data_IF_076554951764
#
_entry.id   IF_076554951764
#
_cell.length_a   1.000
_cell.length_b   1.000
_cell.length_c   1.000
_cell.angle_alpha   90.00
_cell.angle_beta   90.00
_cell.angle_gamma   90.00
#
_symmetry.space_group_name_H-M   'P 1'
#
loop_
_entity.id
_entity.type
_entity.pdbx_description
1 polymer ?
#
# COMPACT_ATOMS: atom_id res chain seq x y z
N UNK A 1 -52.37 19.11 -34.47
CA UNK A 1 -51.25 18.73 -33.61
C UNK A 1 -50.51 19.93 -32.69
N UNK A 2 -50.91 21.14 -32.71
CA UNK A 2 -50.76 22.16 -31.59
C UNK A 2 -51.04 22.12 -30.31
N UNK A 3 -52.25 21.26 -30.15
CA UNK A 3 -52.49 21.65 -28.60
C UNK A 3 -51.32 20.92 -27.69
N UNK A 4 -51.57 19.65 -28.25
CA UNK A 4 -50.42 18.19 -27.61
C UNK A 4 -48.77 19.01 -26.95
N UNK A 5 -48.78 19.89 -27.48
CA UNK A 5 -47.10 20.20 -28.04
C UNK A 5 -47.37 21.22 -26.93
N UNK A 6 -48.21 21.99 -26.43
CA UNK A 6 -48.55 22.79 -25.26
C UNK A 6 -48.44 22.24 -24.51
N UNK A 7 -49.49 21.28 -24.07
CA UNK A 7 -49.22 20.50 -23.24
C UNK A 7 -47.74 19.41 -22.39
N UNK A 8 -47.24 19.02 -23.50
CA UNK A 8 -46.16 18.25 -23.41
C UNK A 8 -45.28 19.53 -22.77
N UNK A 9 -44.96 20.48 -23.47
CA UNK A 9 -44.11 21.82 -22.78
C UNK A 9 -44.32 22.32 -21.18
N UNK A 10 -45.73 22.01 -20.99
CA UNK A 10 -46.25 22.77 -19.65
C UNK A 10 -45.63 21.58 -18.70
N UNK A 11 -45.91 20.80 -19.00
CA UNK A 11 -45.75 19.03 -18.04
C UNK A 11 -43.97 18.78 -17.74
N UNK A 12 -43.41 18.97 -18.62
CA UNK A 12 -42.03 19.27 -19.35
C UNK A 12 -41.45 20.41 -17.95
N UNK A 13 -42.27 21.47 -18.27
CA UNK A 13 -41.38 22.91 -17.28
C UNK A 13 -42.01 22.65 -15.87
N UNK A 14 -43.29 21.84 -15.42
CA UNK A 14 -43.71 21.28 -14.52
C UNK A 14 -42.58 20.15 -13.37
N UNK A 15 -42.17 19.27 -14.33
CA UNK A 15 -40.86 18.65 -14.32
C UNK A 15 -39.99 19.31 -13.79
N UNK A 16 -39.29 19.89 -14.44
CA UNK A 16 -38.14 20.89 -14.22
C UNK A 16 -38.16 21.68 -13.11
N UNK A 17 -39.70 22.29 -12.77
CA UNK A 17 -39.42 22.75 -11.58
C UNK A 17 -39.48 22.44 -10.18
N UNK A 18 -40.73 20.51 -10.40
CA UNK A 18 -40.25 19.49 -9.12
C UNK A 18 -38.71 19.39 -9.18
N UNK A 19 -37.94 18.96 -10.02
CA UNK A 19 -36.73 18.80 -10.49
C UNK A 19 -35.56 19.55 -9.50
N UNK A 20 -36.09 21.05 -9.60
CA UNK A 20 -35.12 22.22 -9.31
C UNK A 20 -35.61 22.59 -7.74
N UNK A 21 -36.53 21.79 -6.98
CA UNK A 21 -37.08 22.28 -5.89
C UNK A 21 -36.20 21.26 -5.23
N UNK A 22 -35.66 19.80 -5.79
CA UNK A 22 -35.12 19.24 -4.95
C UNK A 22 -33.84 19.07 -5.56
N UNK A 23 -32.87 20.57 -4.50
CA UNK A 23 -31.95 20.94 -4.12
C UNK A 23 -31.69 19.60 -3.01
N UNK A 24 -29.97 19.21 -2.63
CA UNK A 24 -29.78 18.61 -1.72
C UNK A 24 -29.93 18.87 -0.86
N UNK A 25 -30.85 18.24 -0.03
CA UNK A 25 -31.51 18.89 1.63
C UNK A 25 -30.66 18.30 2.66
N UNK A 26 -29.87 19.91 3.09
CA UNK A 26 -29.17 19.79 4.16
C UNK A 26 -30.24 19.37 5.10
N UNK A 27 -29.89 17.96 5.76
CA UNK A 27 -31.24 17.26 6.67
C UNK A 27 -31.07 18.13 8.04
N UNK A 28 -30.11 18.88 8.39
CA UNK A 28 -29.58 19.71 9.67
C UNK A 28 -30.32 20.78 9.78
N UNK A 29 -30.21 21.53 8.41
CA UNK A 29 -31.19 23.27 8.05
C UNK A 29 -32.54 22.87 8.19
N UNK A 30 -32.84 21.73 7.59
CA UNK A 30 -34.80 21.12 7.40
C UNK A 30 -35.19 21.33 9.03
N UNK A 31 -34.61 20.32 9.67
CA UNK A 31 -34.88 20.31 11.25
C UNK A 31 -34.51 21.75 11.83
N UNK A 32 -33.61 22.42 11.77
CA UNK A 32 -33.70 23.80 12.45
C UNK A 32 -35.09 24.68 11.78
N UNK A 33 -35.49 24.00 10.22
CA UNK A 33 -36.38 25.07 10.01
C UNK A 33 -37.56 24.63 10.47
N UNK A 34 -37.97 23.39 10.48
CA UNK A 34 -39.08 22.68 11.14
C UNK A 34 -39.37 23.09 12.48
N UNK A 35 -38.39 23.25 13.24
CA UNK A 35 -38.50 22.95 15.08
C UNK A 35 -39.70 24.41 15.25
N UNK A 36 -39.42 25.69 14.30
CA UNK A 36 -39.72 26.98 15.30
C UNK A 36 -38.93 27.63 16.14
N UNK A 37 -38.69 26.78 17.13
CA UNK A 37 -37.18 27.16 17.89
C UNK A 37 -35.72 27.01 17.87
N UNK A 38 -34.97 28.18 17.75
CA UNK A 38 -33.82 27.96 17.58
C UNK A 38 -32.81 27.38 17.79
N UNK A 39 -33.21 26.45 17.87
CA UNK A 39 -32.66 24.61 18.59
C UNK A 39 -30.99 24.80 17.54
N UNK A 40 -29.53 24.24 18.58
CA UNK A 40 -28.74 24.06 17.83
C UNK A 40 -28.55 22.74 18.19
N UNK A 41 -27.18 22.37 17.40
CA UNK A 41 -27.21 21.04 16.89
C UNK A 41 -26.40 20.51 18.20
N UNK A 42 -26.18 19.34 19.11
CA UNK A 42 -25.05 19.01 19.72
C UNK A 42 -23.73 19.20 18.89
N UNK A 43 -22.82 19.55 19.13
CA UNK A 43 -21.32 19.76 18.68
C UNK A 43 -20.74 18.63 19.36
N UNK A 44 -20.70 18.14 20.28
CA UNK A 44 -20.34 16.93 20.81
C UNK A 44 -20.55 15.57 19.99
N UNK A 45 -20.61 14.81 19.43
CA UNK A 45 -21.07 13.95 18.80
C UNK A 45 -19.87 12.89 18.80
N UNK A 46 -20.44 11.28 18.93
CA UNK A 46 -19.87 9.94 18.98
C UNK A 46 -19.60 9.90 17.29
N UNK A 47 -18.89 8.64 17.55
CA UNK A 47 -18.28 8.10 16.09
C UNK A 47 -17.69 8.94 15.12
N UNK A 48 -16.58 10.03 15.77
CA UNK A 48 -15.28 10.13 15.25
C UNK A 48 -14.34 9.11 15.25
N UNK A 49 -13.36 9.16 14.41
CA UNK A 49 -11.80 7.97 14.61
C UNK A 49 -11.34 9.05 15.69
N UNK A 50 -10.45 8.37 16.54
CA UNK A 50 -9.55 8.78 17.85
C UNK A 50 -8.49 8.51 17.67
N UNK A 51 -7.33 9.03 17.32
CA UNK A 51 -5.61 9.00 17.39
C UNK A 51 -5.72 8.74 19.61
N UNK A 52 -5.36 7.69 19.86
CA UNK A 52 -5.02 7.55 21.24
C UNK A 52 -3.68 7.95 21.88
N UNK A 53 -2.66 8.07 20.88
CA UNK A 53 -0.97 8.60 20.83
C UNK A 53 -1.29 9.75 20.93
N UNK A 54 -1.87 10.87 20.61
CA UNK A 54 -2.10 11.74 20.72
C UNK A 54 -3.36 12.58 20.89
N UNK A 55 -4.10 12.22 21.80
CA UNK A 55 -5.15 12.38 21.88
C UNK A 55 -5.67 13.30 20.92
N UNK A 56 -6.27 12.84 19.78
CA UNK A 56 -6.42 13.92 19.07
C UNK A 56 -8.07 13.04 17.79
N UNK A 57 -8.86 14.04 17.78
CA UNK A 57 -9.91 13.64 16.54
C UNK A 57 -9.27 13.03 15.14
N UNK A 58 -9.60 12.44 14.64
CA UNK A 58 -8.88 11.84 12.99
C UNK A 58 -10.33 11.77 11.94
N UNK A 59 -11.36 12.83 12.52
CA UNK A 59 -12.64 12.76 11.33
C UNK A 59 -13.57 11.76 11.57
N UNK A 60 -14.66 11.77 10.78
CA UNK A 60 -15.87 10.59 10.74
C UNK A 60 -15.17 9.95 10.33
N UNK A 61 -16.10 8.39 11.33
CA UNK A 61 -16.32 7.16 10.70
C UNK A 61 -17.19 6.79 10.91
N UNK A 62 -18.30 6.98 11.31
CA UNK A 62 -19.76 6.83 11.84
C UNK A 62 -20.55 7.70 10.46
N UNK A 63 -21.79 6.88 10.03
CA UNK A 63 -22.53 8.00 9.09
C UNK A 63 -23.53 8.86 10.52
N UNK A 64 -24.03 10.23 10.03
CA UNK A 64 -24.68 10.92 11.19
C UNK A 64 -26.02 11.14 10.58
N UNK A 65 -27.07 11.01 10.23
CA UNK A 65 -28.15 11.63 9.74
C UNK A 65 -29.10 12.03 10.90
N UNK A 66 -30.05 13.21 10.09
CA UNK A 66 -30.99 13.77 11.08
C UNK A 66 -32.37 13.74 9.98
N UNK A 67 -33.02 13.05 9.51
CA UNK A 67 -34.11 12.60 9.30
C UNK A 67 -35.23 13.11 10.30
N UNK A 68 -34.99 12.15 11.55
CA UNK A 68 -36.25 12.05 12.06
C UNK A 68 -36.40 13.69 12.74
N UNK A 69 -35.18 14.30 13.12
CA UNK A 69 -35.53 15.37 13.66
C UNK A 69 -35.35 15.58 15.27
N UNK A 70 -34.76 14.40 15.68
CA UNK A 70 -34.72 14.21 17.18
C UNK A 70 -34.30 15.55 17.93
N UNK A 71 -34.51 15.42 19.17
CA UNK A 71 -33.92 16.74 19.98
C UNK A 71 -33.48 15.79 21.58
N UNK A 72 -33.08 16.50 21.97
CA UNK A 72 -32.89 15.95 23.06
C UNK A 72 -34.08 16.10 24.35
N UNK A 73 -34.38 15.32 25.76
CA UNK A 73 -35.31 14.90 26.70
C UNK A 73 -35.48 16.67 27.04
N UNK A 74 -34.74 17.43 27.26
CA UNK A 74 -35.11 18.84 28.08
C UNK A 74 -35.26 19.84 26.32
N UNK A 75 -34.89 19.36 25.32
CA UNK A 75 -35.76 20.36 23.95
C UNK A 75 -34.50 21.09 23.59
N UNK A 76 -33.12 21.14 23.97
CA UNK A 76 -32.33 22.56 23.77
C UNK A 76 -31.05 22.23 22.83
N UNK A 77 -31.17 20.82 22.31
CA UNK A 77 -30.57 20.34 20.96
C UNK A 77 -30.75 19.63 20.23
N UNK A 78 -30.39 19.26 18.54
CA UNK A 78 -31.25 18.40 17.58
C UNK A 78 -29.69 17.47 17.82
N UNK A 79 -29.86 16.22 17.89
CA UNK A 79 -29.67 14.93 18.32
C UNK A 79 -29.86 14.52 16.61
N UNK A 80 -28.23 13.55 16.35
CA UNK A 80 -28.51 12.21 15.19
C UNK A 80 -29.43 11.44 15.94
N UNK A 81 -29.90 10.75 14.46
CA UNK A 81 -31.32 10.00 14.68
C UNK A 81 -30.62 8.40 15.08
N UNK A 82 -29.14 8.55 14.96
CA UNK A 82 -28.36 7.35 15.19
C UNK A 82 -27.64 7.28 16.88
N UNK A 83 -28.27 8.52 17.28
CA UNK A 83 -27.65 8.46 18.96
C UNK A 83 -28.73 9.59 19.99
N UNK A 84 -28.26 8.01 21.13
CA UNK A 84 -29.01 9.14 22.04
C UNK A 84 -27.95 9.28 23.16
N UNK A 85 -28.76 10.65 24.25
CA UNK A 85 -28.04 10.96 25.32
C UNK A 85 -28.76 10.17 26.82
N UNK A 86 -27.67 10.84 27.56
CA UNK A 86 -28.10 10.61 28.92
C UNK A 86 -27.81 11.78 29.87
N UNK A 87 -28.71 12.39 30.28
CA UNK A 87 -29.05 13.72 31.09
C UNK A 87 -28.32 13.72 32.30
N UNK A 88 -26.42 13.91 32.50
CA UNK A 88 -25.68 13.81 33.89
C UNK A 88 -25.63 15.41 34.11
N UNK A 89 -26.22 15.48 35.11
CA UNK A 89 -25.56 17.25 35.79
C UNK A 89 -25.26 17.40 36.86
N UNK A 90 -23.72 17.13 37.11
CA UNK A 90 -23.05 16.93 37.89
C UNK A 90 -21.89 18.64 37.64
N UNK A 91 -21.88 19.04 39.09
CA UNK A 91 -21.26 20.41 38.86
C UNK A 91 -19.94 20.05 40.16
N UNK A 92 -18.42 19.68 39.92
CA UNK A 92 -17.54 19.76 40.68
C UNK A 92 -16.55 20.92 40.76
N UNK A 93 -16.11 21.09 41.81
CA UNK A 93 -15.24 22.53 42.04
C UNK A 93 -13.79 22.04 42.94
N UNK A 94 -13.15 21.14 42.30
CA UNK A 94 -11.75 21.19 43.02
C UNK A 94 -10.92 22.44 43.75
N UNK A 95 -10.95 22.77 45.19
CA UNK A 95 -9.93 23.56 45.34
C UNK A 95 -8.62 22.83 45.92
N UNK A 96 -8.27 22.18 45.55
CA UNK A 96 -7.09 21.42 46.00
C UNK A 96 -6.67 21.67 44.74
N UNK A 97 -5.23 21.56 44.36
CA UNK A 97 -3.63 21.22 43.68
C UNK A 97 -3.41 19.36 43.49
N UNK A 98 -4.20 18.97 42.23
CA UNK A 98 -2.90 17.78 42.33
C UNK A 98 -1.91 17.80 42.06
N UNK A 99 -0.70 16.93 42.45
CA UNK A 99 0.77 16.94 42.18
C UNK A 99 1.32 15.68 41.29
N UNK A 100 1.83 16.30 40.07
CA UNK A 100 1.78 15.22 39.43
C UNK A 100 3.72 14.72 39.44
N UNK A 101 4.21 14.08 40.45
CA UNK A 101 5.48 13.81 40.60
C UNK A 101 6.13 12.98 39.28
N UNK A 102 6.08 12.17 38.67
CA UNK A 102 6.44 11.79 37.11
C UNK A 102 5.28 11.88 36.01
N UNK A 103 6.09 12.11 35.00
CA UNK A 103 5.80 12.40 33.75
C UNK A 103 5.20 11.18 33.14
N UNK A 104 5.55 9.65 33.71
CA UNK A 104 5.19 8.56 33.68
C UNK A 104 3.64 8.20 34.02
N UNK A 105 3.82 9.32 35.26
CA UNK A 105 2.16 8.69 36.18
C UNK A 105 1.37 9.17 35.53
N UNK A 106 1.46 10.59 34.87
CA UNK A 106 0.70 11.90 34.37
C UNK A 106 -0.58 11.18 33.71
N UNK A 107 -1.73 11.64 33.99
CA UNK A 107 -3.18 11.37 33.55
C UNK A 107 -3.64 12.78 32.82
N UNK A 108 -4.57 12.42 31.81
CA UNK A 108 -4.94 14.01 30.58
C UNK A 108 -6.37 13.97 31.11
N UNK A 109 -6.47 15.19 31.43
CA UNK A 109 -8.20 15.36 31.75
C UNK A 109 -9.17 15.09 31.06
N UNK A 110 -8.66 15.77 29.39
CA UNK A 110 -9.76 15.71 28.69
C UNK A 110 -10.22 14.18 28.15
N UNK A 111 -9.40 12.95 28.29
CA UNK A 111 -9.04 12.05 27.95
C UNK A 111 -8.92 10.83 28.54
N UNK A 112 -9.22 10.91 29.82
CA UNK A 112 -8.54 9.84 30.94
C UNK A 112 -9.29 8.54 30.62
N UNK A 113 -9.76 7.94 30.58
CA UNK A 113 -11.03 6.75 30.10
C UNK A 113 -10.35 6.22 28.62
N UNK A 114 -10.55 7.00 27.75
CA UNK A 114 -10.16 6.29 26.62
C UNK A 114 -8.63 5.81 26.53
N UNK A 115 -7.55 6.49 27.61
CA UNK A 115 -6.21 6.23 27.75
C UNK A 115 -6.11 5.29 28.61
N UNK A 116 -7.22 4.80 29.90
CA UNK A 116 -6.87 3.76 30.66
C UNK A 116 -7.38 2.92 30.34
N UNK A 117 -8.07 2.66 29.36
CA UNK A 117 -8.77 1.69 28.57
C UNK A 117 -8.07 0.19 28.07
N UNK A 118 -8.38 -0.95 27.64
CA UNK A 118 -7.14 -2.18 27.41
C UNK A 118 -6.82 -2.17 26.32
N UNK A 119 -5.85 -1.44 25.51
CA UNK A 119 -4.85 -1.40 24.63
C UNK A 119 -3.82 -2.78 24.72
N UNK A 120 -3.53 -2.52 23.49
CA UNK A 120 -2.15 -3.82 23.63
C UNK A 120 -1.38 -3.71 24.05
N UNK A 121 -0.70 -1.80 24.30
CA UNK A 121 0.41 -1.21 24.83
C UNK A 121 0.27 0.01 25.97
N UNK A 122 -0.78 -0.55 26.67
CA UNK A 122 -1.20 0.78 27.90
C UNK A 122 -0.74 1.41 28.50
N UNK A 123 0.68 1.20 28.26
CA UNK A 123 1.77 2.46 28.48
C UNK A 123 2.05 3.54 27.59
N UNK A 124 2.23 3.72 26.68
CA UNK A 124 2.18 4.39 25.48
C UNK A 124 0.41 5.04 25.13
N UNK A 125 -0.69 4.82 25.30
CA UNK A 125 -1.80 5.75 25.52
C UNK A 125 -1.67 7.24 25.80
N UNK A 126 -1.98 8.19 25.02
CA UNK A 126 -1.72 9.46 24.99
C UNK A 126 -0.42 10.41 25.78
N UNK A 127 0.60 8.83 25.42
CA UNK A 127 2.09 9.59 25.56
C UNK A 127 2.77 10.44 24.78
N UNK A 128 2.24 10.90 23.56
CA UNK A 128 2.61 11.88 22.46
C UNK A 128 1.65 13.01 22.50
N UNK A 129 0.46 13.27 23.68
CA UNK A 129 -0.33 14.33 23.71
C UNK A 129 0.53 15.47 23.69
N UNK A 130 -0.27 16.93 23.64
CA UNK A 130 0.77 18.33 24.19
C UNK A 130 0.96 18.06 25.59
N UNK A 131 -0.19 17.63 26.56
CA UNK A 131 0.05 17.80 27.61
C UNK A 131 1.28 16.91 28.08
N UNK A 132 1.32 15.58 27.93
CA UNK A 132 2.57 14.78 28.30
C UNK A 132 3.87 15.57 27.58
N UNK A 133 3.55 15.83 26.81
CA UNK A 133 5.22 16.18 25.80
C UNK A 133 5.66 17.64 26.59
N UNK A 134 4.83 18.62 27.08
CA UNK A 134 4.94 19.56 27.88
C UNK A 134 5.24 19.06 29.50
N UNK A 135 4.41 18.00 30.09
CA UNK A 135 5.14 17.76 31.11
C UNK A 135 6.71 17.45 31.63
N UNK A 136 6.50 16.13 30.70
CA UNK A 136 7.88 15.39 30.28
C UNK A 136 8.90 16.50 30.01
N UNK A 137 9.03 17.26 29.23
CA UNK A 137 9.51 18.11 28.54
C UNK A 137 10.28 19.31 29.73
N UNK A 138 9.72 19.45 30.36
CA UNK A 138 10.50 20.25 32.03
C UNK A 138 10.75 19.17 32.71
N UNK A 139 10.01 17.95 32.96
CA UNK A 139 10.89 17.18 34.23
C UNK A 139 12.12 16.89 33.38
N UNK A 140 12.29 16.19 31.89
CA UNK A 140 13.42 15.60 31.97
C UNK A 140 14.63 16.53 31.30
N UNK A 141 14.05 18.29 31.79
CA UNK A 141 15.15 19.05 31.07
C UNK A 141 15.97 19.19 32.30
N UNK A 142 15.28 19.00 33.99
CA UNK A 142 16.06 19.18 34.73
C UNK A 142 16.97 17.90 35.69
N UNK A 143 16.29 16.77 34.90
CA UNK A 143 17.05 15.72 34.79
C UNK A 143 18.49 15.37 34.79
N UNK A 144 19.42 14.77 35.20
CA UNK A 144 20.92 14.50 34.94
C UNK A 144 20.94 12.79 35.64
N UNK A 145 22.16 12.19 35.01
CA UNK A 145 22.34 10.56 35.00
C UNK A 145 23.64 10.77 34.71
N UNK A 146 24.43 9.92 35.22
CA UNK A 146 26.21 10.03 35.30
C UNK A 146 26.19 8.52 35.65
N UNK A 147 27.45 7.86 34.71
CA UNK A 147 27.26 6.61 34.19
C UNK A 147 28.77 6.68 33.49
N UNK A 148 29.10 5.18 34.12
CA UNK A 148 30.67 5.31 33.10
C UNK A 148 30.37 4.23 31.97
N UNK A 149 31.46 5.00 31.14
CA UNK A 149 30.90 4.08 29.98
C UNK A 149 32.28 3.45 29.73
N UNK A 150 32.02 2.61 28.25
CA UNK A 150 32.87 1.38 27.74
C UNK A 150 33.24 1.93 26.11
N UNK A 151 34.70 2.07 25.95
CA UNK A 151 34.93 2.55 24.85
C UNK A 151 34.88 0.97 23.91
N UNK A 152 33.73 1.09 23.07
CA UNK A 152 33.23 0.57 21.54
C UNK A 152 33.75 1.01 20.72
N UNK A 153 34.25 -0.18 19.83
CA UNK A 153 35.21 0.10 18.32
C UNK A 153 34.32 -0.55 17.49
N UNK A 154 34.29 0.40 16.34
CA UNK A 154 32.96 -0.12 15.07
C UNK A 154 34.07 0.13 13.77
N UNK A 155 33.73 -1.15 13.07
CA UNK A 155 34.83 -1.47 12.15
C UNK A 155 33.97 -1.07 10.69
N UNK A 156 33.59 0.20 10.83
CA UNK A 156 32.98 0.96 8.97
C UNK A 156 31.40 -0.10 9.00
N UNK A 157 30.44 0.51 7.57
CA UNK A 157 29.74 -0.29 7.49
C UNK A 157 30.21 -0.66 5.70
N UNK A 158 29.00 -1.89 5.11
CA UNK A 158 28.81 -1.79 3.68
C UNK A 158 27.38 -2.46 3.47
N UNK A 159 27.70 -2.08 2.13
CA UNK A 159 25.98 -2.67 1.26
C UNK A 159 26.30 -3.42 0.40
N UNK A 160 26.08 -4.76 0.36
CA UNK A 160 26.00 -5.56 -0.76
C UNK A 160 24.98 -5.36 -1.79
N UNK A 161 24.56 -5.54 -2.71
CA UNK A 161 23.37 -5.48 -3.51
C UNK A 161 23.26 -7.21 -4.75
N UNK A 162 22.65 -7.67 -4.29
CA UNK A 162 22.01 -9.14 -5.69
C UNK A 162 21.02 -8.44 -6.34
N UNK A 163 21.24 -8.78 -7.34
CA UNK A 163 20.45 -8.27 -8.59
C UNK A 163 19.17 -9.00 -8.72
N UNK A 164 18.00 -9.31 -8.59
CA UNK A 164 16.71 -10.04 -8.79
C UNK A 164 16.33 -10.18 -9.91
N UNK A 165 15.96 -9.00 -10.73
CA UNK A 165 16.21 -8.74 -11.78
C UNK A 165 16.92 -8.29 -12.93
N UNK A 166 17.45 -8.91 -14.35
CA UNK A 166 18.65 -9.11 -14.90
C UNK A 166 19.20 -7.01 -15.10
N UNK A 167 18.08 -6.58 -15.27
CA UNK A 167 18.05 -5.42 -15.60
C UNK A 167 18.43 -4.24 -14.29
N UNK A 168 18.47 -4.82 -12.89
CA UNK A 168 19.02 -4.01 -11.81
C UNK A 168 20.20 -3.63 -11.55
N UNK A 169 21.38 -4.07 -12.51
CA UNK A 169 22.69 -3.21 -12.36
C UNK A 169 22.87 -1.52 -11.67
N UNK A 170 22.18 -1.02 -12.65
CA UNK A 170 21.96 0.79 -12.20
C UNK A 170 21.22 1.09 -10.81
N UNK A 171 20.48 -0.36 -10.74
CA UNK A 171 20.13 0.39 -8.52
C UNK A 171 21.09 -0.51 -8.47
N UNK A 172 21.94 -1.19 -8.22
CA UNK A 172 23.25 -1.81 -7.77
C UNK A 172 24.30 -0.87 -7.57
N UNK A 173 24.48 0.02 -8.69
CA UNK A 173 25.70 0.91 -8.96
C UNK A 173 24.97 1.94 -7.97
N UNK A 174 23.62 2.31 -7.79
CA UNK A 174 23.23 3.68 -6.70
C UNK A 174 23.20 3.09 -5.47
N UNK A 175 23.04 2.07 -4.80
CA UNK A 175 22.75 1.61 -3.86
C UNK A 175 23.83 0.44 -2.65
N UNK A 176 24.81 0.34 -3.84
CA UNK A 176 26.04 -0.67 -3.34
C UNK A 176 26.93 0.67 -2.55
N UNK A 177 27.82 -0.10 -1.18
CA UNK A 177 28.82 0.79 -0.87
C UNK A 177 29.64 -0.13 -0.16
N UNK A 178 30.69 0.49 -0.21
CA UNK A 178 32.05 -0.51 0.36
C UNK A 178 32.28 0.35 1.39
N UNK A 179 33.64 -0.89 2.25
CA UNK A 179 34.22 -0.37 3.66
C UNK A 179 35.29 0.33 3.24
N UNK A 180 35.46 1.70 3.53
CA UNK A 180 36.30 2.52 3.49
C UNK A 180 38.06 1.97 3.41
N UNK A 181 38.24 0.94 4.66
CA UNK A 181 38.78 0.45 5.62
C UNK A 181 39.41 -0.51 4.29
N UNK A 182 38.86 -1.15 3.78
CA UNK A 182 39.12 -2.98 3.01
C UNK A 182 39.36 -2.68 1.82
N UNK A 183 37.95 -1.69 1.01
CA UNK A 183 38.43 -1.56 -0.09
C UNK A 183 36.74 -2.39 -0.86
N UNK A 184 36.13 -2.92 -0.22
CA UNK A 184 34.92 -4.25 -0.29
C UNK A 184 33.88 -4.28 0.71
N UNK A 185 33.38 -5.48 0.15
CA UNK A 185 31.99 -5.76 1.19
C UNK A 185 32.33 -6.60 2.22
N UNK A 186 33.39 -5.88 3.07
CA UNK A 186 34.25 -6.99 4.03
C UNK A 186 34.27 -6.40 5.62
N UNK A 187 34.51 -6.74 6.56
CA UNK A 187 35.26 -6.12 7.66
C UNK A 187 36.37 -6.41 7.78
N UNK A 188 37.68 -6.00 8.50
CA UNK A 188 38.95 -5.95 8.50
C UNK A 188 39.65 -6.69 10.19
N UNK A 189 40.05 -7.96 9.78
CA UNK A 189 40.14 -8.36 11.08
C UNK A 189 40.72 -7.65 11.91
N UNK A 190 40.21 -7.54 13.55
CA UNK A 190 39.77 -8.37 14.28
C UNK A 190 37.96 -8.26 14.22
N UNK A 191 37.39 -7.02 13.49
CA UNK A 191 36.12 -6.47 13.01
C UNK A 191 35.12 -7.99 12.47
N UNK A 192 33.99 -8.06 13.16
CA UNK A 192 33.32 -9.38 12.72
C UNK A 192 32.23 -8.99 12.40
N UNK A 193 31.91 -9.15 10.59
CA UNK A 193 30.38 -8.52 10.17
C UNK A 193 29.45 -8.72 10.67
N UNK A 194 28.26 -8.06 10.74
CA UNK A 194 26.76 -8.46 11.72
C UNK A 194 25.82 -7.78 10.62
N UNK A 195 25.04 -8.33 9.85
CA UNK A 195 24.17 -8.42 8.98
C UNK A 195 23.09 -7.41 9.70
N UNK A 196 22.88 -6.29 9.32
CA UNK A 196 21.44 -5.55 10.02
C UNK A 196 20.29 -5.60 9.51
N UNK A 197 20.27 -5.50 8.04
CA UNK A 197 18.80 -5.84 7.47
C UNK A 197 19.56 -6.18 5.79
N UNK A 198 18.43 -7.02 5.63
CA UNK A 198 18.00 -7.61 4.25
C UNK A 198 17.06 -6.88 3.70
N UNK A 199 17.14 -6.14 3.00
CA UNK A 199 15.79 -4.77 2.21
C UNK A 199 15.48 -5.43 0.58
N UNK A 200 14.05 -5.36 0.11
CA UNK A 200 13.82 -5.58 -1.38
C UNK A 200 13.66 -4.42 -1.80
N UNK A 201 14.37 -3.64 -2.61
CA UNK A 201 13.84 -2.67 -3.41
C UNK A 201 13.36 -2.77 -4.42
N UNK A 202 12.57 -1.99 -5.31
CA UNK A 202 12.20 -1.96 -6.50
C UNK A 202 12.16 -0.25 -7.57
N UNK A 203 12.33 -0.34 -8.22
CA UNK A 203 12.47 0.78 -9.02
C UNK A 203 11.65 0.72 -10.30
N UNK A 204 10.67 1.56 -10.64
CA UNK A 204 10.17 2.03 -12.10
C UNK A 204 10.95 2.65 -12.48
N UNK A 205 11.04 2.10 -14.12
CA UNK A 205 11.89 2.97 -15.13
C UNK A 205 10.69 2.85 -16.05
N UNK A 206 10.52 4.04 -17.58
CA UNK A 206 10.08 3.75 -18.67
C UNK A 206 10.98 3.38 -19.78
N UNK A 207 10.86 2.49 -20.16
CA UNK A 207 11.62 1.42 -21.81
C UNK A 207 10.70 2.30 -23.15
N UNK A 208 11.08 2.65 -24.04
CA UNK A 208 10.09 2.72 -25.31
C UNK A 208 10.65 1.35 -26.08
N UNK A 209 9.61 0.58 -25.89
CA UNK A 209 9.61 -0.85 -26.38
C UNK A 209 9.05 -1.42 -27.90
N UNK A 210 9.36 -1.54 -28.67
CA UNK A 210 8.75 -2.32 -29.75
C UNK A 210 8.03 -3.75 -30.06
N UNK A 211 7.38 -4.02 -30.53
CA UNK A 211 6.88 -5.33 -30.44
C UNK A 211 6.69 -5.35 -31.99
N UNK A 212 6.46 -6.97 -32.97
CA UNK A 212 6.00 -7.24 -33.69
C UNK A 212 4.28 -7.76 -33.89
N UNK A 213 3.49 -6.86 -33.63
CA UNK A 213 1.86 -7.41 -33.75
C UNK A 213 1.90 -8.17 -35.12
N UNK A 214 1.32 -9.20 -35.06
CA UNK A 214 0.68 -9.94 -36.65
C UNK A 214 -0.93 -9.60 -36.45
N UNK A 215 -1.25 -9.31 -37.62
CA UNK A 215 -2.66 -8.85 -38.06
C UNK A 215 -2.49 -9.34 -39.30
N UNK A 216 -3.84 -9.76 -39.38
CA UNK A 216 -4.71 -10.17 -41.11
C UNK A 216 -4.76 -9.05 -41.87
N UNK A 217 -4.63 -9.58 -43.45
CA UNK A 217 -4.48 -8.76 -44.15
C UNK A 217 -4.79 -9.12 -45.74
N UNK A 218 -5.27 -8.49 -46.64
CA UNK A 218 -5.68 -8.52 -47.72
C UNK A 218 -7.11 -9.09 -48.50
N UNK A 219 -7.20 -9.32 -49.23
CA UNK A 219 -8.03 -10.38 -49.58
C UNK A 219 -9.37 -11.20 -49.00
N UNK A 220 -10.27 -10.88 -47.96
CA UNK A 220 -10.19 -12.54 -47.05
C UNK A 220 -9.31 -12.24 -46.29
N UNK A 221 -8.91 -11.81 -45.88
CA UNK A 221 -7.95 -11.95 -44.28
C UNK A 221 -7.01 -13.14 -44.96
N UNK A 222 -6.46 -13.44 -46.03
CA UNK A 222 -5.84 -14.60 -46.23
C UNK A 222 -4.30 -14.64 -45.90
N UNK A 223 -4.23 -13.43 -45.63
CA UNK A 223 -2.44 -13.03 -45.20
C UNK A 223 -2.22 -12.81 -43.53
N UNK A 224 -0.82 -13.18 -43.45
CA UNK A 224 -0.84 -12.48 -41.96
C UNK A 224 0.35 -11.32 -42.34
N UNK A 225 -0.25 -10.29 -41.91
CA UNK A 225 1.01 -9.21 -42.08
C UNK A 225 1.50 -9.19 -40.60
N UNK A 226 2.44 -8.56 -40.60
CA UNK A 226 3.18 -7.65 -39.34
C UNK A 226 3.44 -6.10 -39.68
N UNK A 227 3.36 -5.39 -38.00
CA UNK A 227 3.14 -4.20 -37.74
C UNK A 227 3.82 -3.71 -36.71
N UNK A 228 5.13 -2.89 -36.83
CA UNK A 228 5.80 -2.88 -35.34
C UNK A 228 5.36 -1.76 -34.59
N UNK A 229 4.50 -2.25 -33.68
CA UNK A 229 3.91 -1.72 -32.93
C UNK A 229 4.73 -0.97 -31.86
N UNK A 230 5.36 0.14 -31.40
CA UNK A 230 6.55 0.92 -30.14
C UNK A 230 5.31 1.94 -29.32
N UNK A 231 5.91 2.15 -28.70
CA UNK A 231 5.21 2.13 -26.91
C UNK A 231 6.13 2.24 -25.76
N UNK A 232 5.85 3.57 -25.10
CA UNK A 232 6.10 3.84 -24.01
C UNK A 232 5.60 2.45 -22.56
N UNK A 233 6.35 1.72 -22.03
CA UNK A 233 6.34 0.76 -21.01
C UNK A 233 6.75 1.33 -20.12
N UNK A 234 6.12 0.85 -18.91
CA UNK A 234 6.97 1.27 -17.86
C UNK A 234 7.15 -0.07 -16.70
N UNK A 235 8.25 -0.68 -16.62
CA UNK A 235 9.32 -1.83 -16.28
C UNK A 235 9.50 -1.23 -14.74
N UNK A 236 9.69 -2.29 -14.21
CA UNK A 236 10.25 -2.46 -12.29
C UNK A 236 11.30 -3.43 -12.56
N UNK A 237 12.55 -2.97 -11.97
CA UNK A 237 13.65 -4.07 -11.94
C UNK A 237 13.70 -3.76 -10.46
N UNK A 238 14.14 -4.52 -9.74
CA UNK A 238 14.09 -5.32 -8.32
C UNK A 238 15.38 -5.66 -8.03
N UNK A 239 16.13 -5.56 -6.89
CA UNK A 239 16.93 -6.19 -6.01
C UNK A 239 16.91 -6.44 -4.42
N UNK A 240 17.70 -7.13 -4.21
CA UNK A 240 18.36 -7.27 -2.70
C UNK A 240 19.02 -6.64 -1.90
N UNK A 241 19.28 -5.46 -1.25
CA UNK A 241 20.02 -4.79 -0.48
C UNK A 241 20.40 -5.63 0.65
N UNK A 242 21.68 -6.18 1.42
CA UNK A 242 22.18 -6.36 2.34
C UNK A 242 22.98 -5.37 3.26
N UNK A 243 22.41 -4.96 3.74
CA UNK A 243 23.25 -3.89 5.07
C UNK A 243 24.01 -4.62 6.21
N UNK A 244 25.56 -4.54 6.46
CA UNK A 244 26.33 -4.66 7.39
C UNK A 244 26.54 -3.98 8.08
N UNK A 245 27.21 -3.94 9.44
CA UNK A 245 28.36 -3.55 10.24
C UNK A 245 29.59 -3.68 10.55
N UNK A 246 30.44 -3.68 11.09
CA UNK A 246 31.54 -4.22 11.88
C UNK A 246 31.58 -3.74 13.09
N UNK A 247 31.80 -4.93 13.55
CA UNK A 247 32.07 -4.64 15.32
C UNK A 247 32.75 -5.84 15.85
N UNK A 248 33.29 -5.19 16.92
CA UNK A 248 34.55 -6.00 17.65
C UNK A 248 34.15 -6.60 19.18
N UNK A 249 34.24 -7.79 20.02
CA UNK A 249 33.85 -8.17 21.16
C UNK A 249 34.80 -7.93 22.06
N UNK A 250 35.62 -7.52 22.17
CA UNK A 250 36.46 -7.06 23.01
C UNK A 250 37.70 -6.04 22.78
N UNK A 251 39.00 -5.79 23.41
CA UNK A 251 39.95 -4.87 22.96
C UNK A 251 40.01 -4.70 21.20
N UNK A 252 40.30 -3.85 20.37
CA UNK A 252 40.52 -3.30 19.19
C UNK A 252 41.95 -3.20 19.44
N UNK A 253 42.89 -3.42 18.44
CA UNK A 253 43.93 -2.30 18.22
C UNK A 253 43.73 -0.60 18.93
N UNK A 254 44.41 -0.08 19.23
CA UNK A 254 44.77 1.46 19.31
C UNK A 254 44.84 1.78 17.90
N UNK A 255 44.28 3.18 18.03
CA UNK A 255 43.63 3.82 16.57
C UNK A 255 43.02 3.19 15.27
N UNK A 256 42.16 1.94 15.64
CA UNK A 256 41.44 1.34 14.83
C UNK A 256 40.04 0.96 14.35
N UNK A 257 39.55 1.01 13.40
CA UNK A 257 38.08 1.73 13.04
C UNK A 257 38.00 2.85 13.21
N UNK A 258 36.77 3.18 13.17
CA UNK A 258 35.95 4.35 13.14
C UNK A 258 35.11 4.85 13.80
N UNK A 259 35.49 6.46 14.04
CA UNK A 259 34.84 7.37 14.84
C UNK A 259 33.41 7.55 14.43
N UNK A 260 31.92 8.05 15.23
CA UNK A 260 31.08 8.12 14.90
C UNK A 260 30.59 9.47 14.76
N UNK A 261 30.01 9.79 13.48
CA UNK A 261 29.86 11.36 13.56
C UNK A 261 28.42 11.76 13.42
N UNK A 262 27.41 11.05 13.84
CA UNK A 262 26.12 10.89 13.70
C UNK A 262 25.52 10.74 12.28
N UNK A 263 24.81 10.72 11.88
CA UNK A 263 23.98 10.03 10.83
C UNK A 263 22.59 11.09 10.32
N UNK A 264 22.23 11.38 8.98
CA UNK A 264 21.20 11.94 8.43
C UNK A 264 20.23 11.40 7.18
N UNK A 265 19.31 12.03 6.87
CA UNK A 265 18.68 11.49 6.05
C UNK A 265 17.87 13.02 4.97
N UNK A 266 17.03 12.20 3.76
CA UNK A 266 16.39 13.43 3.26
C UNK A 266 15.29 14.48 4.22
N UNK A 267 14.61 13.23 4.88
CA UNK A 267 14.07 14.34 6.28
C UNK A 267 14.30 14.53 7.46
N UNK A 268 16.01 14.02 8.06
CA UNK A 268 16.16 13.93 9.16
C UNK A 268 17.59 14.62 9.32
N UNK A 269 17.57 16.02 9.53
CA UNK A 269 18.94 16.32 10.16
C UNK A 269 19.87 15.48 11.29
N UNK A 270 21.40 15.75 10.93
CA UNK A 270 22.45 15.33 11.85
C UNK A 270 22.20 15.79 13.15
N UNK A 271 22.04 15.46 13.93
CA UNK A 271 21.64 16.01 15.74
C UNK A 271 23.18 17.06 16.16
N UNK A 272 24.00 16.42 15.13
CA UNK A 272 25.47 17.37 15.78
C UNK A 272 25.73 18.59 14.90
N UNK A 273 25.41 18.71 14.14
CA UNK A 273 25.54 19.55 12.80
C UNK A 273 23.96 20.30 12.68
N UNK A 274 23.23 20.06 12.96
CA UNK A 274 22.06 20.46 12.66
C UNK A 274 21.70 20.39 10.95
N UNK A 275 22.18 20.33 10.72
CA UNK A 275 22.24 20.36 9.01
C UNK A 275 22.09 18.70 8.55
N UNK A 276 22.31 18.66 7.04
CA UNK A 276 22.11 17.18 6.51
C UNK A 276 23.08 16.99 5.86
N UNK A 277 24.75 17.44 6.69
CA UNK A 277 25.85 17.22 6.10
C UNK A 277 26.67 16.45 7.37
N UNK A 278 27.74 16.19 7.40
CA UNK A 278 28.58 15.42 8.07
C UNK A 278 29.27 16.73 9.20
N UNK A 279 30.10 16.72 10.32
CA UNK A 279 30.89 16.85 10.97
C UNK A 279 32.15 17.42 9.99
N UNK A 280 33.01 18.50 10.30
CA UNK A 280 34.33 18.37 9.63
C UNK A 280 35.33 17.63 9.28
N UNK A 281 35.78 16.90 9.03
CA UNK A 281 36.79 15.83 8.50
C UNK A 281 35.76 14.39 9.01
N UNK A 282 34.66 14.45 8.93
CA UNK A 282 34.14 13.63 8.59
C UNK A 282 33.24 12.68 6.97
N UNK A 283 33.49 11.48 6.35
CA UNK A 283 32.85 11.16 5.40
C UNK A 283 31.43 10.76 5.31
N UNK A 284 30.99 11.04 4.23
CA UNK A 284 29.22 10.62 4.20
C UNK A 284 29.47 9.46 3.52
N UNK A 285 29.15 8.16 4.42
CA UNK A 285 28.87 6.61 3.61
C UNK A 285 27.47 6.35 3.55
N UNK A 286 26.98 5.72 2.49
CA UNK A 286 25.28 5.42 2.07
C UNK A 286 24.90 4.06 3.38
N UNK A 287 23.90 4.67 3.90
CA UNK A 287 23.38 3.64 4.91
C UNK A 287 22.05 3.33 5.00
N UNK A 288 21.31 2.10 4.55
CA UNK A 288 20.03 1.80 4.15
C UNK A 288 19.65 2.10 2.54
N UNK A 289 18.90 1.94 2.00
CA UNK A 289 18.54 2.23 0.74
C UNK A 289 17.77 3.40 0.63
N UNK A 290 17.16 4.07 1.58
CA UNK A 290 15.97 5.11 1.36
C UNK A 290 16.97 6.45 2.11
N UNK A 291 18.23 6.39 1.10
CA UNK A 291 18.68 7.71 0.78
C UNK A 291 19.44 8.25 2.41
N UNK A 292 19.65 7.31 3.46
CA UNK A 292 20.15 7.50 4.76
C UNK A 292 21.72 7.45 4.98
N UNK A 293 22.53 8.45 5.31
CA UNK A 293 23.73 9.23 4.97
C UNK A 293 24.39 8.49 6.64
N UNK A 294 25.28 7.80 6.89
CA UNK A 294 26.34 7.77 8.06
C UNK A 294 26.95 8.50 7.92
N UNK A 295 27.49 8.86 9.21
CA UNK A 295 29.13 9.71 8.78
C UNK A 295 30.36 9.46 9.67
N UNK A 296 31.76 9.06 9.26
CA UNK A 296 32.46 8.12 9.49
C UNK A 296 33.96 9.52 9.34
N UNK A 297 34.80 8.86 10.31
CA UNK A 297 35.97 9.46 10.42
C UNK A 297 37.09 8.67 10.97
N UNK A 298 38.48 8.37 10.21
CA UNK A 298 39.40 7.69 10.31
C UNK A 298 40.62 8.72 11.19
N UNK A 299 40.27 10.12 11.33
CA UNK A 299 41.22 10.90 11.82
C UNK A 299 40.88 11.10 13.45
N UNK A 300 41.96 10.16 14.19
CA UNK A 300 41.43 9.84 15.28
C UNK A 300 41.96 12.00 15.98
N UNK A 301 42.83 12.11 15.34
CA UNK A 301 43.59 13.48 16.25
C UNK A 301 42.76 14.50 15.67
N UNK A 302 41.79 14.94 15.17
CA UNK A 302 40.94 16.15 14.76
C UNK A 302 39.56 15.63 14.85
N UNK A 303 39.08 14.55 14.25
CA UNK A 303 37.74 14.10 14.53
C UNK A 303 36.72 13.66 15.90
N UNK A 304 37.85 13.39 16.86
CA UNK A 304 37.51 12.98 17.98
C UNK A 304 36.58 13.94 18.78
N UNK A 305 36.70 15.22 18.43
CA UNK A 305 36.33 16.66 18.79
C UNK A 305 34.52 16.62 18.66
N UNK A 306 34.66 16.33 17.29
CA UNK A 306 33.09 16.30 16.88
C UNK A 306 32.75 14.25 17.11
N UNK A 307 33.29 13.49 17.45
CA UNK A 307 32.99 12.23 17.62
C UNK A 307 31.84 11.70 18.75
N UNK A 308 31.16 11.15 18.65
CA UNK A 308 30.06 10.36 19.83
C UNK A 308 30.22 9.01 19.58
N UNK A 309 30.63 8.44 21.50
CA UNK A 309 31.02 7.22 21.50
C UNK A 309 29.41 6.48 21.57
N UNK A 310 29.64 5.75 20.52
CA UNK A 310 28.63 4.56 19.65
C UNK A 310 28.89 3.22 20.13
N UNK A 311 27.30 2.41 20.16
CA UNK A 311 27.84 1.05 20.92
C UNK A 311 26.88 0.42 20.11
N UNK A 312 26.74 0.25 18.79
CA UNK A 312 26.31 -0.58 17.84
C UNK A 312 24.76 -0.15 17.28
N UNK A 313 24.47 -0.92 16.27
CA UNK A 313 23.12 -1.21 15.37
C UNK A 313 22.10 -2.44 16.10
N UNK A 314 21.44 -2.13 15.67
CA UNK A 314 20.51 -3.49 15.54
C UNK A 314 18.89 -3.64 15.03
N UNK A 315 18.35 -4.47 14.89
CA UNK A 315 17.25 -3.89 13.83
C UNK A 315 16.23 -5.16 14.41
N UNK A 316 14.60 -5.41 13.48
CA UNK A 316 13.65 -6.14 13.55
C UNK A 316 14.25 -7.99 13.32
N UNK A 317 15.68 -8.05 12.88
CA UNK A 317 15.93 -8.93 12.12
C UNK A 317 17.37 -9.18 12.95
N UNK A 318 17.46 -8.42 13.43
CA UNK A 318 19.18 -8.94 14.57
C UNK A 318 19.34 -8.12 15.31
N UNK A 319 20.34 -8.29 16.41
CA UNK A 319 20.69 -8.02 17.98
C UNK A 319 22.13 -7.39 17.78
N UNK A 320 22.55 -7.12 18.72
CA UNK A 320 23.62 -6.08 18.82
C UNK A 320 24.88 -7.00 19.51
N UNK A 321 26.01 -7.18 19.07
CA UNK A 321 26.79 -8.16 20.02
C UNK A 321 27.16 -7.38 20.75
N UNK A 322 28.05 -6.71 20.96
CA UNK A 322 27.96 -5.39 22.41
C UNK A 322 27.04 -5.29 23.17
N UNK A 323 25.93 -5.59 23.22
CA UNK A 323 24.30 -5.84 23.67
C UNK A 323 24.31 -7.02 24.31
N UNK A 324 25.33 -8.14 24.40
CA UNK A 324 25.28 -9.48 24.60
C UNK A 324 24.29 -10.19 23.76
N UNK A 325 24.41 -9.98 22.39
CA UNK A 325 23.36 -10.56 21.31
C UNK A 325 21.99 -9.92 22.06
N UNK A 326 21.94 -9.02 22.97
CA UNK A 326 20.44 -8.46 23.08
C UNK A 326 19.89 -7.54 22.30
N UNK A 327 18.79 -7.36 21.89
CA UNK A 327 17.94 -6.07 21.21
C UNK A 327 18.02 -4.63 21.86
N UNK A 328 18.95 -4.19 22.58
CA UNK A 328 18.54 -3.30 23.52
C UNK A 328 20.27 -2.29 23.26
N UNK A 329 20.34 -1.43 23.95
CA UNK A 329 21.67 -1.12 24.13
C UNK A 329 22.23 -1.39 25.55
N UNK A 330 24.01 -1.45 25.21
CA UNK A 330 24.65 -1.82 26.25
C UNK A 330 24.27 -0.58 27.44
N UNK A 331 24.55 -0.80 28.62
CA UNK A 331 24.32 0.06 29.96
C UNK A 331 24.99 1.46 29.47
N UNK A 332 24.40 2.51 29.96
CA UNK A 332 24.87 3.61 29.98
C UNK A 332 24.55 4.49 28.23
N UNK A 333 24.02 3.72 27.45
CA UNK A 333 23.87 3.85 25.84
C UNK A 333 22.10 4.25 25.78
N UNK A 334 21.85 5.28 25.23
CA UNK A 334 20.25 5.43 24.81
C UNK A 334 20.26 5.05 23.24
N UNK A 335 19.08 4.70 23.13
CA UNK A 335 18.49 4.04 21.66
C UNK A 335 17.85 4.69 21.26
N UNK A 336 18.36 5.15 19.32
CA UNK A 336 17.85 6.12 18.63
C UNK A 336 17.17 5.72 17.16
N UNK A 337 16.02 6.10 16.93
CA UNK A 337 15.54 5.08 15.83
C UNK A 337 16.84 5.97 14.87
N UNK A 338 17.09 5.27 13.81
CA UNK A 338 18.00 5.75 12.54
C UNK A 338 16.83 5.56 11.14
N UNK A 339 16.30 4.83 11.05
CA UNK A 339 15.68 4.64 10.11
C UNK A 339 14.19 3.38 10.34
N UNK A 340 12.75 3.25 9.27
CA UNK A 340 12.23 2.58 9.19
C UNK A 340 11.89 1.87 8.29
N UNK A 341 12.49 0.48 7.58
CA UNK A 341 12.59 0.00 6.54
C UNK A 341 11.69 -1.47 6.43
N UNK A 342 10.88 -0.95 5.31
CA UNK A 342 9.58 -1.93 5.01
C UNK A 342 8.81 -2.57 6.31
N UNK A 343 8.22 -1.50 7.62
CA UNK A 343 7.99 -2.10 8.63
C UNK A 343 9.09 -2.05 9.75
N UNK A 344 10.40 -2.53 9.32
CA UNK A 344 11.38 -3.19 10.05
C UNK A 344 12.11 -1.50 10.53
N UNK A 345 11.82 -1.70 11.99
CA UNK A 345 12.41 -0.56 12.86
C UNK A 345 14.28 -0.89 12.88
N UNK A 346 15.04 0.16 12.60
CA UNK A 346 16.90 0.42 12.57
C UNK A 346 16.86 1.61 13.96
N UNK A 347 17.52 0.62 14.48
CA UNK A 347 17.83 1.32 15.79
C UNK A 347 19.82 1.38 16.43
N UNK A 348 19.96 2.55 16.67
CA UNK A 348 21.55 2.78 16.96
C UNK A 348 21.72 3.04 18.87
N UNK A 349 23.09 3.14 19.27
CA UNK A 349 22.99 2.78 20.66
C UNK A 349 24.27 4.54 20.39
N UNK A 350 23.75 5.22 21.19
CA UNK A 350 24.78 6.63 21.16
C UNK A 350 24.93 7.13 23.14
N UNK A 351 26.39 7.35 23.35
CA UNK A 351 26.02 7.81 25.16
C UNK A 351 24.94 9.17 25.30
N UNK A 352 23.99 8.53 26.12
CA UNK A 352 22.68 9.74 26.44
C UNK A 352 23.25 11.22 26.74
N UNK A 353 23.87 11.11 27.11
CA UNK A 353 24.27 12.49 27.63
C UNK A 353 24.51 13.44 26.49
N UNK A 354 24.73 13.12 25.63
CA UNK A 354 24.59 13.74 23.85
C UNK A 354 23.91 14.67 22.91
N UNK A 355 22.23 13.30 23.56
CA UNK A 355 21.15 13.28 22.71
C UNK A 355 20.05 13.63 23.48
N UNK A 356 19.94 13.18 25.00
CA UNK A 356 18.54 13.85 25.67
C UNK A 356 17.87 15.51 25.35
N UNK A 357 18.94 16.30 25.59
CA UNK A 357 18.91 17.65 25.93
C UNK A 357 18.25 18.30 24.46
N UNK A 358 17.31 17.52 24.20
CA UNK A 358 16.67 18.42 22.60
C UNK A 358 15.10 18.30 22.37
N UNK A 359 14.45 18.69 21.81
CA UNK A 359 13.07 18.64 21.44
C UNK A 359 12.59 17.40 21.24
N UNK A 360 11.35 16.82 22.08
CA UNK A 360 10.99 15.91 21.92
C UNK A 360 10.24 15.53 20.36
N UNK A 361 10.98 14.40 20.15
CA UNK A 361 10.97 13.79 18.34
C UNK A 361 9.38 13.37 18.06
N UNK A 362 8.91 13.78 16.95
CA UNK A 362 7.91 13.94 16.90
C UNK A 362 6.95 12.51 16.55
N UNK A 363 5.83 12.04 17.02
CA UNK A 363 5.48 10.70 16.71
C UNK A 363 5.85 10.92 14.87
N UNK A 364 5.92 9.52 14.62
CA UNK A 364 6.03 8.94 13.35
C UNK A 364 4.57 8.78 13.01
N UNK A 365 3.92 9.15 11.82
CA UNK A 365 2.48 8.85 11.59
C UNK A 365 3.19 7.83 9.88
N UNK A 366 1.75 6.92 9.92
CA UNK A 366 1.87 5.98 8.52
C UNK A 366 1.52 6.84 7.28
N UNK A 367 1.85 6.73 6.10
CA UNK A 367 2.55 5.29 5.99
C UNK A 367 3.82 4.91 6.41
N UNK A 368 4.70 3.23 7.05
CA UNK A 368 5.38 3.30 7.44
C UNK A 368 6.42 2.33 5.63
N UNK A 369 5.51 1.97 5.11
CA UNK A 369 5.38 1.54 3.82
C UNK A 369 4.90 2.32 2.46
N UNK A 370 6.00 1.73 1.32
CA UNK A 370 6.09 2.95 0.17
C UNK A 370 4.76 1.63 -0.53
N UNK A 371 3.95 2.06 -1.43
CA UNK A 371 3.24 1.17 -2.74
C UNK A 371 3.76 0.38 -3.38
N UNK A 372 3.89 -1.16 -3.37
CA UNK A 372 4.59 -1.79 -4.43
C UNK A 372 4.61 -1.37 -5.85
N UNK A 373 5.13 -1.52 -6.83
CA UNK A 373 5.50 -1.00 -7.81
C UNK A 373 5.37 -1.91 -8.75
N UNK A 374 4.23 -1.72 -10.18
CA UNK A 374 3.62 -2.60 -10.98
C UNK A 374 3.94 -2.52 -12.42
N UNK A 375 4.42 -3.29 -13.07
CA UNK A 375 4.97 -3.16 -14.43
C UNK A 375 3.46 -2.83 -15.25
N UNK A 376 3.44 -2.23 -16.20
CA UNK A 376 2.39 -1.67 -17.16
C UNK A 376 2.93 -0.94 -18.13
N UNK A 377 1.93 -2.02 -19.57
CA UNK A 377 2.15 -1.30 -20.68
C UNK A 377 1.30 -1.02 -20.82
N UNK A 378 1.76 0.34 -22.06
CA UNK A 378 0.94 1.28 -23.26
C UNK A 378 -0.48 1.10 -23.17
N UNK A 379 -0.95 -0.19 -23.62
CA UNK A 379 -2.62 -0.34 -24.24
C UNK A 379 -3.40 -0.67 -22.98
N UNK A 380 -2.63 -1.10 -21.30
CA UNK A 380 -3.62 -1.16 -20.30
C UNK A 380 -3.91 -0.39 -19.27
N UNK A 381 -5.10 0.29 -19.77
CA UNK A 381 -5.94 1.17 -19.01
C UNK A 381 -6.83 0.34 -18.11
N UNK A 382 -5.62 0.02 -16.73
CA UNK A 382 -5.66 -0.73 -16.05
C UNK A 382 -5.96 0.17 -14.46
N UNK A 383 -6.35 0.68 -13.64
CA UNK A 383 -6.17 1.38 -12.21
C UNK A 383 -5.70 0.11 -11.45
N UNK A 384 -5.05 0.19 -10.54
CA UNK A 384 -4.39 -0.75 -9.62
C UNK A 384 -4.11 0.20 -8.02
N UNK A 385 -5.28 -0.74 -7.37
CA UNK A 385 -5.11 0.26 -5.75
C UNK A 385 -4.07 -0.98 -5.25
N UNK A 386 -3.33 -0.36 -4.06
CA UNK A 386 -2.52 -1.74 -3.30
C UNK A 386 -2.84 -1.45 -1.72
N UNK A 387 -3.46 -2.63 -0.98
CA UNK A 387 -3.47 -2.23 0.31
C UNK A 387 -2.87 -3.40 0.98
N UNK A 388 -1.42 -3.16 1.70
CA UNK A 388 -0.85 -3.80 2.05
C UNK A 388 -0.45 -5.14 0.69
N UNK A 389 -0.22 -6.57 0.93
CA UNK A 389 0.35 -7.35 -0.09
C UNK A 389 -0.94 -7.23 -1.15
N UNK A 390 -1.98 -7.31 -0.94
CA UNK A 390 -2.96 -7.29 -1.60
C UNK A 390 -3.59 -6.09 -2.47
N UNK A 391 -3.27 -6.62 -4.20
CA UNK A 391 -3.65 -5.08 -5.32
C UNK A 391 -4.93 -5.38 -5.64
N UNK A 392 -5.89 -4.36 -5.69
CA UNK A 392 -7.46 -4.62 -6.32
C UNK A 392 -6.90 -3.88 -8.02
N UNK A 393 -6.98 -4.62 -8.56
CA UNK A 393 -6.88 -3.98 -10.26
C UNK A 393 -8.71 -3.84 -10.50
N UNK A 394 -8.80 -2.40 -11.04
CA UNK A 394 -9.89 -2.20 -11.58
C UNK A 394 -10.08 -2.30 -13.56
N UNK A 395 -10.86 -3.04 -14.18
CA UNK A 395 -10.68 -2.87 -15.20
C UNK A 395 -11.77 -1.43 -16.17
N UNK A 396 -10.91 -1.18 -16.97
CA UNK A 396 -11.53 0.11 -17.50
C UNK A 396 -13.11 0.27 -18.37
N UNK A 397 -13.29 -0.84 -19.00
CA UNK A 397 -14.39 -1.29 -19.18
C UNK A 397 -15.40 -1.68 -18.64
N UNK A 398 -15.48 -2.30 -17.74
CA UNK A 398 -16.25 -3.27 -16.55
C UNK A 398 -16.74 -2.64 -15.37
N UNK A 399 -15.59 -1.76 -14.95
CA UNK A 399 -15.33 -0.85 -13.67
C UNK A 399 -15.05 -1.24 -12.60
N UNK A 400 -15.80 -3.21 -12.35
CA UNK A 400 -15.79 -3.65 -11.26
C UNK A 400 -14.16 -3.79 -10.72
N UNK A 401 -13.82 -4.21 -9.41
CA UNK A 401 -12.56 -4.67 -9.06
C UNK A 401 -12.49 -5.76 -9.05
N UNK A 402 -11.27 -6.19 -9.15
CA UNK A 402 -10.88 -7.95 -8.74
C UNK A 402 -9.60 -8.20 -7.98
N UNK A 403 -9.68 -8.91 -6.85
CA UNK A 403 -8.34 -8.84 -6.14
C UNK A 403 -7.23 -9.60 -7.18
N UNK A 404 -5.68 -9.22 -7.04
CA UNK A 404 -4.80 -9.93 -7.06
C UNK A 404 -3.59 -10.21 -6.55
N UNK A 405 -2.89 -10.92 -6.56
CA UNK A 405 -1.54 -10.70 -6.06
C UNK A 405 -0.58 -9.91 -7.55
N UNK A 406 0.61 -9.43 -6.76
CA UNK A 406 1.19 -8.87 -8.05
C UNK A 406 1.88 -9.61 -8.78
N UNK A 407 1.97 -10.74 -8.53
CA UNK A 407 2.43 -11.98 -10.02
C UNK A 407 1.46 -11.97 -10.80
N UNK A 408 -0.07 -12.71 -9.93
CA UNK A 408 -1.18 -12.68 -10.57
C UNK A 408 -1.18 -11.30 -11.80
N UNK A 409 -1.10 -10.19 -11.24
CA UNK A 409 -1.68 -9.04 -12.76
C UNK A 409 -0.93 -9.46 -13.63
N UNK A 410 -0.15 -10.00 -13.75
CA UNK A 410 0.28 -9.74 -15.45
C UNK A 410 -0.26 -10.99 -16.23
N UNK A 411 -1.09 -12.37 -15.75
CA UNK A 411 -1.68 -13.02 -16.03
C UNK A 411 -3.05 -11.98 -16.48
N UNK A 412 -3.36 -11.63 -15.27
CA UNK A 412 -4.55 -10.87 -15.44
C UNK A 412 -4.58 -10.00 -16.72
N UNK A 413 -3.83 -8.86 -16.73
CA UNK A 413 -3.23 -8.37 -17.93
C UNK A 413 -3.55 -9.02 -19.33
N UNK A 414 -2.76 -10.31 -19.47
CA UNK A 414 -2.82 -10.50 -20.67
C UNK A 414 -3.90 -11.41 -20.74
N UNK A 415 -4.90 -11.56 -19.51
CA UNK A 415 -6.07 -12.46 -20.53
C UNK A 415 -7.32 -11.14 -21.44
N UNK A 416 -6.89 -10.04 -20.86
CA UNK A 416 -7.73 -9.24 -20.76
C UNK A 416 -7.55 -8.67 -22.79
N UNK A 417 -6.45 -8.52 -23.08
CA UNK A 417 -5.41 -8.53 -24.09
C UNK A 417 -6.47 -9.96 -25.25
N UNK A 418 -6.94 -11.23 -24.83
CA UNK A 418 -7.14 -11.84 -25.34
C UNK A 418 -8.73 -11.80 -25.77
N UNK A 419 -9.26 -11.32 -24.55
CA UNK A 419 -10.98 -10.85 -24.39
C UNK A 419 -11.19 -9.73 -25.72
N UNK A 420 -10.00 -8.85 -25.53
CA UNK A 420 -10.40 -8.06 -27.25
C UNK A 420 -9.94 -8.54 -28.36
N UNK A 421 -9.37 -9.64 -28.52
CA UNK A 421 -9.54 -10.29 -30.07
C UNK A 421 -10.46 -11.20 -30.07
N UNK A 422 -11.73 -11.21 -29.32
CA UNK A 422 -12.65 -12.30 -29.58
C UNK A 422 -13.68 -11.87 -30.72
N UNK A 423 -13.99 -12.34 -32.19
CA UNK A 423 -14.62 -11.76 -32.88
C UNK A 423 -15.85 -11.30 -32.94
N UNK A 424 -15.83 -9.77 -33.38
CA UNK A 424 -16.78 -9.18 -33.33
C UNK A 424 -18.05 -9.97 -33.82
N UNK A 425 -19.45 -9.23 -33.21
CA UNK A 425 -20.59 -9.78 -33.75
C UNK A 425 -21.09 -9.93 -35.40
N UNK A 426 -20.49 -8.64 -35.92
CA UNK A 426 -20.23 -8.48 -37.50
C UNK A 426 -19.96 -9.98 -37.85
N UNK A 427 -18.68 -10.38 -38.09
CA UNK A 427 -17.87 -11.64 -37.87
C UNK A 427 -18.56 -12.74 -38.22
N UNK A 428 -18.91 -12.98 -36.55
CA UNK A 428 -19.81 -14.22 -36.54
C UNK A 428 -21.53 -14.37 -37.41
N UNK A 429 -22.07 -13.07 -37.67
CA UNK A 429 -23.31 -12.87 -38.78
C UNK A 429 -22.74 -13.50 -40.06
N UNK A 430 -21.34 -12.71 -40.66
CA UNK A 430 -21.10 -13.03 -41.53
C UNK A 430 -20.67 -14.25 -42.21
N UNK A 431 -19.94 -15.04 -41.78
CA UNK A 431 -20.06 -16.23 -41.73
C UNK A 431 -21.20 -17.52 -41.20
N UNK A 432 -22.44 -16.89 -40.65
CA UNK A 432 -23.24 -17.31 -40.85
C UNK A 432 -24.44 -17.31 -42.01
N UNK A 433 -24.41 -16.19 -42.67
CA UNK A 433 -25.18 -15.88 -43.79
C UNK A 433 -23.88 -16.35 -44.85
N UNK A 434 -22.91 -16.94 -45.49
CA UNK A 434 -21.99 -17.38 -45.56
C UNK A 434 -22.25 -18.87 -46.13
N UNK A 435 -22.31 -19.16 -44.99
CA UNK A 435 -22.74 -20.84 -44.47
C UNK A 435 -24.26 -21.46 -45.58
N UNK A 436 -25.62 -20.41 -44.52
CA UNK A 436 -26.71 -20.48 -45.71
C UNK A 436 -26.45 -20.37 -47.08
N UNK A 437 -25.89 -19.07 -47.83
CA UNK A 437 -26.03 -19.19 -49.13
C UNK A 437 -25.36 -20.36 -49.73
N UNK A 438 -23.87 -20.70 -49.06
CA UNK A 438 -23.41 -22.16 -49.29
C UNK A 438 -24.66 -23.46 -49.73
N UNK A 439 -25.68 -23.61 -48.91
CA UNK A 439 -25.96 -24.23 -48.34
C UNK A 439 -27.67 -24.36 -49.86
N UNK A 440 -27.99 -22.80 -49.87
CA UNK A 440 -29.17 -23.19 -50.74
C UNK A 440 -28.66 -22.74 -52.31
N UNK A 441 -27.29 -22.66 -52.35
CA UNK A 441 -27.02 -23.30 -54.02
C UNK A 441 -26.24 -24.44 -53.87
N UNK A 442 -26.22 -25.41 -53.03
CA UNK A 442 -25.87 -26.93 -53.07
C UNK A 442 -27.68 -27.17 -53.34
N UNK A 443 -28.65 -26.68 -52.73
CA UNK A 443 -30.23 -27.55 -52.13
C UNK A 443 -30.30 -27.45 -54.02
N UNK A 444 -30.05 -25.88 -54.38
CA UNK A 444 -30.75 -25.57 -55.80
C UNK A 444 -29.88 -26.61 -56.90
N UNK A 445 -28.44 -27.07 -56.66
CA UNK A 445 -27.83 -27.74 -57.78
C UNK A 445 -28.42 -29.36 -57.51
N UNK A 446 -28.61 -29.91 -56.40
CA UNK A 446 -29.48 -31.09 -56.13
C UNK A 446 -30.72 -30.84 -56.76
N UNK A 447 -31.53 -29.80 -56.40
CA UNK A 447 -32.77 -29.98 -56.86
C UNK A 447 -33.05 -29.99 -58.70
N UNK A 448 -32.16 -28.84 -59.10
CA UNK A 448 -31.60 -28.96 -60.95
C UNK A 448 -31.33 -30.57 -61.30
N UNK A 449 -30.46 -31.31 -60.73
CA UNK A 449 -29.70 -32.50 -61.08
C UNK A 449 -31.17 -33.54 -60.73
N UNK A 450 -31.78 -33.71 -59.63
CA UNK A 450 -33.26 -34.29 -59.08
C UNK A 450 -34.20 -34.03 -60.70
N UNK A 451 -34.53 -32.80 -60.48
CA UNK A 451 -35.45 -32.49 -61.57
C UNK A 451 -35.19 -32.91 -63.08
N UNK A 452 -33.70 -32.74 -63.32
CA UNK A 452 -33.18 -33.36 -65.14
C UNK A 452 -33.17 -35.08 -64.81
N UNK A 453 -32.86 -35.82 -63.80
CA UNK A 453 -33.17 -37.23 -63.32
C UNK A 453 -34.79 -37.31 -63.57
N UNK A 454 -35.39 -36.69 -62.95
CA UNK A 454 -36.94 -37.11 -62.71
C UNK A 454 -37.75 -37.39 -64.25
N UNK A 455 -37.24 -36.12 -64.97
CA UNK A 455 -37.69 -35.74 -66.55
C UNK A 455 -36.99 -36.95 -67.35
N UNK A 456 -36.63 -37.46 -66.48
CA UNK A 456 -35.89 -39.26 -67.90
C UNK A 456 -36.69 -40.18 -67.02
N UNK A 457 -37.62 -40.85 -65.69
CA UNK A 457 -38.32 -41.52 -65.79
C UNK A 457 -39.41 -41.10 -64.76
N UNK A 458 -40.47 -41.56 -65.80
CA UNK A 458 -41.88 -41.52 -65.42
C UNK A 458 -42.62 -42.54 -65.68
N UNK A 459 -43.05 -43.72 -64.29
CA UNK A 459 -43.89 -44.55 -64.81
C UNK A 459 -44.17 -44.85 -63.38
N UNK A 460 -45.37 -45.54 -63.20
CA UNK A 460 -46.60 -45.32 -61.67
C UNK A 460 -46.57 -47.22 -61.81
N UNK A 461 -46.85 -47.14 -60.27
CA UNK A 461 -47.71 -48.21 -59.81
C UNK A 461 -47.90 -48.23 -58.14
N UNK A 462 -49.43 -48.45 -57.35
CA UNK A 462 -49.62 -48.30 -56.26
C UNK A 462 -49.67 -49.84 -55.06
N UNK A 463 -49.81 -49.42 -53.99
CA UNK A 463 -49.56 -50.43 -52.86
C UNK A 463 -50.32 -49.99 -52.01
N UNK A 464 -51.13 -51.18 -51.00
CA UNK A 464 -50.89 -52.44 -51.17
C UNK A 464 -52.06 -53.59 -50.57
N UNK A 465 -52.08 -54.68 -50.39
CA UNK A 465 -52.58 -55.85 -50.04
C UNK A 465 -51.68 -56.50 -49.08
N UNK A 466 -52.06 -57.36 -48.22
CA UNK A 466 -51.43 -58.14 -47.52
C UNK A 466 -51.71 -59.82 -47.53
N UNK A 467 -50.83 -60.22 -46.95
CA UNK A 467 -50.77 -62.02 -46.43
C UNK A 467 -49.55 -61.99 -45.19
N UNK A 468 -50.53 -62.99 -44.37
CA UNK A 468 -49.38 -63.64 -43.04
C UNK A 468 -47.97 -64.82 -43.62
N UNK A 469 -47.41 -65.14 -43.17
CA UNK A 469 -46.97 -65.48 -41.62
C UNK A 469 -45.39 -66.56 -41.16
N UNK A 470 -45.04 -67.15 -40.45
CA UNK A 470 -45.24 -67.41 -38.81
C UNK A 470 -43.81 -67.77 -38.47
N UNK A 471 -44.08 -67.97 -36.99
CA UNK A 471 -43.48 -68.96 -36.45
C UNK A 471 -42.14 -67.85 -35.67
N UNK A 472 -42.22 -67.57 -34.43
CA UNK A 472 -41.28 -68.12 -33.13
C UNK A 472 -39.97 -68.76 -33.54
N UNK A 473 -38.67 -68.61 -32.45
CA UNK A 473 -38.77 -68.34 -30.68
C UNK A 473 -37.15 -68.21 -30.86
N UNK A 474 -36.79 -67.78 -28.91
CA UNK A 474 -35.85 -68.20 -28.51
C UNK A 474 -34.69 -67.39 -28.40
N UNK A 475 -34.68 -67.30 -27.69
CA UNK A 475 -33.11 -66.67 -26.84
C UNK A 475 -31.36 -67.18 -27.31
N UNK A 476 -30.47 -66.38 -27.41
CA UNK A 476 -29.36 -66.36 -26.59
C UNK A 476 -28.46 -65.76 -26.62
N UNK A 477 -27.50 -65.04 -25.82
CA UNK A 477 -26.01 -64.45 -26.07
C UNK A 477 -25.26 -65.27 -25.14
N UNK A 478 -23.63 -65.05 -25.40
CA UNK A 478 -22.64 -63.94 -24.75
C UNK A 478 -21.84 -62.74 -25.18
N UNK A 479 -21.22 -62.44 -24.70
CA UNK A 479 -19.91 -62.16 -24.61
C UNK A 479 -19.04 -62.71 -25.89
N UNK A 480 -17.47 -62.35 -26.30
CA UNK A 480 -16.75 -61.28 -24.95
C UNK A 480 -15.34 -60.68 -26.16
N UNK A 481 -15.11 -59.56 -25.56
CA UNK A 481 -13.62 -59.23 -26.09
C UNK A 481 -13.57 -58.84 -27.66
N UNK A 482 -12.66 -57.61 -27.92
CA UNK A 482 -11.18 -57.04 -27.25
C UNK A 482 -11.75 -55.39 -27.35
#
# INVERSE_FOLDING_TARGET
TGSLCSHLVSVCCLFQYLLCLLRPTNWLRQCRASTNLSVTALEVLPGGGWDNLRNMDMGRVMNISYLECQTTEDGLYLIPDEVFVIPHKETGVETNSEIINSWLEQKSSTSHSVNVDVSFLPKINGKFSTENKRMKTHQVQDSSATARVQVCFFGGVYQECVQLSPDAGPLCDTLTQKNPDTGDFSCRSPYLPTLLRSEMKQQSYTSYDCYEERYDCGLFDLFTCTEQVCGNNNHVRSARINTYWCSVNGKAPENSGYLFGGMYSPSVLNPLTKTKSCPLNFIPLRFLSDGQMICVSNEFETGTRYAVPFAGFFSCQSSNPLARNQRSCPPTFSQHLAAVSDGCEILYCVQSNLSTGGQLKPVLLPPFTKPPLVTMQHTNTVMVMTDGDMSWVRVGQTKTWKIAKAEDIKHILQSFNQEARQMSGGEKAGVAFGVMGMMLVVVVVVVVLVRRRRRRRGGYTEIHEEAERETQLGDSAPAERD
#
